data_IF_164055168221
#
_entry.id   IF_164055168221
#
_cell.length_a   1.000
_cell.length_b   1.000
_cell.length_c   1.000
_cell.angle_alpha   90.00
_cell.angle_beta   90.00
_cell.angle_gamma   90.00
#
_symmetry.space_group_name_H-M   'P 1'
#
loop_
_entity.id
_entity.type
_entity.pdbx_description
1 polymer ?
#
# COMPACT_ATOMS: atom_id res chain seq x y z
N UNK A 1 14.79 -7.41 -6.86
CA UNK A 1 13.91 -5.99 -5.59
C UNK A 1 14.62 -4.98 -6.47
N UNK A 2 16.11 -4.62 -6.39
CA UNK A 2 16.79 -3.42 -6.88
C UNK A 2 16.63 -3.45 -8.21
N UNK A 3 16.20 -4.59 -8.78
CA UNK A 3 16.50 -3.83 -10.40
C UNK A 3 14.94 -3.64 -11.03
N UNK A 4 13.88 -4.29 -10.03
CA UNK A 4 12.49 -3.86 -10.25
C UNK A 4 12.24 -2.31 -9.72
N UNK A 5 12.89 -2.19 -8.45
CA UNK A 5 12.31 -0.43 -8.26
C UNK A 5 13.31 0.28 -9.21
N UNK A 6 14.64 0.20 -9.52
CA UNK A 6 14.90 0.83 -10.87
C UNK A 6 14.52 1.14 -12.08
N UNK A 7 13.33 0.48 -12.37
CA UNK A 7 12.34 0.44 -13.15
C UNK A 7 10.83 1.04 -13.36
N UNK A 8 10.69 1.22 -12.00
CA UNK A 8 9.67 1.78 -11.72
C UNK A 8 9.61 3.74 -10.60
N UNK A 9 10.70 2.98 -9.70
CA UNK A 9 10.67 4.45 -9.38
C UNK A 9 12.57 4.84 -9.67
N UNK A 10 12.46 6.21 -10.17
CA UNK A 10 13.70 7.10 -10.58
C UNK A 10 14.78 8.00 -9.16
N UNK A 11 14.15 7.14 -8.26
CA UNK A 11 14.72 7.90 -7.15
C UNK A 11 15.44 6.76 -6.04
N UNK A 12 16.98 7.11 -6.34
CA UNK A 12 18.01 5.78 -6.06
C UNK A 12 17.53 5.85 -4.67
N UNK A 13 17.32 6.88 -3.76
CA UNK A 13 17.14 6.42 -2.57
C UNK A 13 16.04 5.56 -1.84
N UNK A 14 14.72 5.24 -2.43
CA UNK A 14 14.16 4.37 -2.68
C UNK A 14 14.83 3.31 -2.46
N UNK A 15 15.33 3.06 -3.72
CA UNK A 15 15.84 1.54 -3.69
C UNK A 15 17.05 1.35 -2.31
N UNK A 16 18.10 2.37 -2.29
CA UNK A 16 18.88 2.25 -1.40
C UNK A 16 18.54 1.87 0.35
N UNK A 17 17.53 2.47 0.75
CA UNK A 17 16.38 1.88 1.43
C UNK A 17 15.71 0.88 1.82
N UNK A 18 15.33 0.09 0.40
CA UNK A 18 14.46 -0.86 0.45
C UNK A 18 16.29 -2.14 0.35
N UNK A 19 16.94 -1.80 -0.45
CA UNK A 19 17.95 -2.90 0.02
C UNK A 19 18.76 -2.64 0.90
N UNK A 20 18.56 -1.92 2.35
CA UNK A 20 18.86 -1.72 3.52
C UNK A 20 20.33 -0.81 3.67
N UNK A 21 20.76 -0.46 2.44
CA UNK A 21 22.00 0.36 2.42
C UNK A 21 22.01 2.16 3.21
N UNK A 22 20.87 2.71 2.85
CA UNK A 22 20.48 3.73 4.07
C UNK A 22 19.21 2.64 5.01
N UNK A 23 19.33 3.28 6.43
CA UNK A 23 18.46 2.69 7.37
C UNK A 23 18.17 3.44 7.92
N UNK A 24 16.95 4.40 7.56
CA UNK A 24 16.63 4.96 8.86
C UNK A 24 15.91 4.82 10.06
N UNK A 25 16.09 3.46 10.29
CA UNK A 25 15.31 2.95 11.44
C UNK A 25 16.57 2.50 11.95
N UNK A 26 16.48 2.55 13.82
CA UNK A 26 17.34 1.77 14.53
C UNK A 26 17.68 -0.05 14.52
N UNK A 27 18.45 0.08 14.64
CA UNK A 27 19.00 -1.26 14.78
C UNK A 27 18.17 -2.50 15.26
N UNK A 28 17.50 -1.92 16.66
CA UNK A 28 16.76 -2.35 17.87
C UNK A 28 15.29 -2.58 17.18
N UNK A 29 14.98 -1.56 16.19
CA UNK A 29 13.83 -1.55 15.59
C UNK A 29 13.15 -2.64 15.43
N UNK A 30 11.52 -3.40 14.96
CA UNK A 30 11.57 -4.63 14.60
C UNK A 30 11.38 -4.51 12.84
N UNK A 31 11.82 -3.18 12.03
CA UNK A 31 11.69 -2.65 10.97
C UNK A 31 12.92 -3.37 10.50
N UNK A 32 12.34 -4.29 9.55
CA UNK A 32 13.21 -5.13 8.25
C UNK A 32 13.32 -4.39 6.67
N UNK A 33 14.02 -4.44 6.19
CA UNK A 33 14.45 -3.90 4.76
C UNK A 33 14.00 -4.75 3.80
N UNK A 34 13.39 -5.05 2.93
CA UNK A 34 12.16 -5.89 1.97
C UNK A 34 13.60 -6.45 1.13
N UNK A 35 13.96 -5.68 0.56
CA UNK A 35 15.20 -6.37 -0.32
C UNK A 35 16.50 -6.81 0.17
N UNK A 36 16.82 -6.14 0.91
CA UNK A 36 18.02 -7.19 1.55
C UNK A 36 17.66 -9.24 1.96
N UNK A 37 18.03 -9.56 1.10
CA UNK A 37 18.23 -11.13 1.06
C UNK A 37 19.39 -11.65 1.61
N UNK A 38 19.45 -12.38 2.87
CA UNK A 38 19.05 -13.94 3.00
C UNK A 38 18.51 -14.22 4.51
N UNK A 39 17.87 -12.64 5.18
CA UNK A 39 17.31 -13.22 6.48
C UNK A 39 15.79 -12.77 6.39
N UNK A 40 15.30 -12.61 5.44
CA UNK A 40 13.71 -12.19 5.15
C UNK A 40 12.69 -13.16 5.08
N UNK A 41 13.06 -14.61 5.44
CA UNK A 41 12.24 -15.74 5.30
C UNK A 41 11.83 -15.53 6.28
N UNK A 42 11.24 -14.86 6.74
CA UNK A 42 10.40 -14.68 8.16
C UNK A 42 8.90 -14.15 7.68
N UNK A 43 8.59 -13.15 6.46
CA UNK A 43 7.73 -13.17 6.06
C UNK A 43 7.03 -14.09 5.29
N UNK A 44 6.89 -15.06 5.48
CA UNK A 44 5.71 -16.04 4.01
C UNK A 44 4.43 -15.28 4.20
N UNK A 45 4.26 -14.47 4.05
CA UNK A 45 3.07 -13.77 3.90
C UNK A 45 3.23 -12.67 2.49
N UNK A 46 2.25 -13.68 1.42
CA UNK A 46 2.22 -12.97 0.00
C UNK A 46 1.28 -11.36 -0.10
N UNK A 47 2.29 -10.62 -0.50
CA UNK A 47 1.59 -9.09 -0.48
C UNK A 47 0.46 -9.70 -2.02
N UNK A 48 -0.85 -8.87 -1.36
CA UNK A 48 -1.06 -8.25 -3.22
C UNK A 48 -0.90 -7.91 -4.08
N UNK A 49 -0.32 -8.39 -5.14
CA UNK A 49 0.42 -8.62 -6.47
C UNK A 49 0.74 -6.52 -6.68
N UNK A 50 -0.43 -5.74 -6.36
CA UNK A 50 -0.27 -4.13 -6.43
C UNK A 50 0.58 -3.57 -5.78
N UNK A 51 0.84 -4.48 -4.63
CA UNK A 51 1.84 -3.76 -3.29
C UNK A 51 3.56 -4.19 -3.39
N UNK A 52 4.40 -3.30 -4.11
CA UNK A 52 6.07 -3.81 -3.58
C UNK A 52 6.02 -2.98 -2.28
N UNK A 53 6.94 -3.99 -0.88
CA UNK A 53 7.21 -4.16 0.29
C UNK A 53 8.84 -2.95 0.02
N UNK A 54 8.63 -2.20 0.71
CA UNK A 54 9.69 -1.67 1.06
C UNK A 54 10.36 -1.71 2.17
N UNK A 55 9.72 -1.70 3.41
CA UNK A 55 10.18 -2.08 4.68
C UNK A 55 8.65 -2.98 5.37
N UNK A 56 9.24 -3.59 5.97
CA UNK A 56 8.51 -4.50 6.95
C UNK A 56 8.35 -3.99 8.57
N UNK A 57 7.68 -3.69 9.54
CA UNK A 57 7.47 -3.14 10.48
C UNK A 57 6.86 -4.54 11.34
N UNK A 58 7.89 -4.84 12.49
CA UNK A 58 7.19 -6.80 13.21
C UNK A 58 7.14 -6.02 14.68
N UNK A 59 7.09 -4.62 15.08
CA UNK A 59 7.28 -3.89 16.51
C UNK A 59 5.74 -4.59 16.73
N UNK A 60 4.49 -4.67 16.16
CA UNK A 60 3.37 -5.06 16.30
C UNK A 60 2.63 -5.94 15.72
N UNK A 61 1.35 -5.91 15.21
CA UNK A 61 1.02 -6.22 13.74
C UNK A 61 1.60 -6.19 12.54
N UNK A 62 2.26 -6.94 11.73
CA UNK A 62 2.69 -6.22 10.86
C UNK A 62 2.17 -5.38 9.64
N UNK A 63 2.97 -4.35 9.64
CA UNK A 63 2.63 -3.73 8.63
C UNK A 63 3.67 -3.12 8.23
N UNK A 64 3.65 -3.26 6.31
CA UNK A 64 4.45 -3.14 5.37
C UNK A 64 4.13 -1.57 4.44
N UNK A 65 5.43 -0.66 4.41
CA UNK A 65 5.54 0.16 3.49
C UNK A 65 6.09 -0.03 2.42
N UNK A 66 5.41 0.65 1.45
CA UNK A 66 6.04 0.20 0.19
C UNK A 66 5.16 1.25 -1.00
N UNK A 67 5.40 0.88 -2.22
CA UNK A 67 4.82 1.13 -3.59
C UNK A 67 3.15 0.38 -4.04
N UNK A 68 2.26 1.02 -4.20
CA UNK A 68 1.10 0.81 -4.36
C UNK A 68 0.99 1.17 -6.61
N UNK A 69 1.04 0.21 -7.04
CA UNK A 69 1.31 0.57 -8.22
C UNK A 69 0.24 -0.69 -9.13
N UNK A 70 -0.69 0.02 -9.64
CA UNK A 70 -1.78 -0.76 -10.70
C UNK A 70 -1.34 -0.85 -12.06
N UNK A 71 -0.43 -1.83 -12.65
CA UNK A 71 0.09 -2.28 -14.02
C UNK A 71 -0.50 -2.38 -15.39
N UNK A 72 -1.85 -2.21 -14.97
CA UNK A 72 -3.24 -2.25 -16.11
C UNK A 72 -3.78 -0.91 -16.19
N UNK A 73 -3.79 -0.48 -15.53
CA UNK A 73 -4.77 0.89 -14.92
C UNK A 73 -4.06 2.48 -15.16
N UNK A 74 -4.53 3.17 -15.83
CA UNK A 74 -3.99 4.61 -15.82
C UNK A 74 -4.06 4.94 -14.31
N UNK A 75 -3.14 4.66 -13.75
CA UNK A 75 -2.89 5.62 -12.10
C UNK A 75 -1.03 5.67 -12.58
N UNK A 76 -0.84 6.26 -11.50
CA UNK A 76 0.25 7.00 -11.34
C UNK A 76 0.71 5.72 -9.74
N UNK A 77 1.96 5.56 -9.85
CA UNK A 77 1.80 5.02 -8.85
C UNK A 77 2.26 5.72 -7.43
N UNK A 78 2.06 5.54 -6.24
CA UNK A 78 1.91 5.77 -4.93
C UNK A 78 2.41 5.37 -3.86
N UNK A 79 3.08 5.89 -3.15
CA UNK A 79 3.16 5.03 -1.26
C UNK A 79 2.01 5.10 -0.33
N UNK A 80 2.74 3.97 0.15
CA UNK A 80 1.41 3.57 1.32
C UNK A 80 2.18 2.16 2.22
N UNK A 81 0.88 2.02 2.95
CA UNK A 81 0.97 1.08 3.66
C UNK A 81 0.02 -0.40 3.86
N UNK A 82 0.73 -1.60 3.74
CA UNK A 82 -0.31 -2.29 3.88
C UNK A 82 -0.56 -2.88 5.47
N UNK A 83 -1.90 -2.68 5.96
CA UNK A 83 -1.75 -3.59 7.10
C UNK A 83 -2.42 -5.06 7.48
N UNK A 84 -1.54 -6.02 7.83
CA UNK A 84 -2.25 -7.45 7.87
C UNK A 84 -3.00 -7.74 8.84
N UNK A 85 -2.80 -6.57 10.08
CA UNK A 85 -4.48 -7.45 11.10
C UNK A 85 -5.75 -6.53 10.49
N UNK A 86 -5.57 -5.84 9.40
CA UNK A 86 -6.87 -4.95 8.82
C UNK A 86 -7.48 -5.74 7.69
N UNK A 87 -6.86 -7.15 7.75
CA UNK A 87 -7.46 -7.96 6.03
C UNK A 87 -6.52 -7.58 5.15
N UNK A 88 -4.95 -7.10 5.16
CA UNK A 88 -4.42 -6.16 3.70
C UNK A 88 -4.83 -4.85 3.47
N UNK A 89 -5.41 -4.33 4.26
CA UNK A 89 -6.02 -3.00 4.13
C UNK A 89 -4.95 -2.03 3.67
N UNK A 90 -4.83 -1.72 2.41
CA UNK A 90 -3.98 -0.49 1.76
C UNK A 90 -4.15 1.18 1.47
N UNK A 91 -3.95 1.72 2.36
CA UNK A 91 -3.68 3.27 2.42
C UNK A 91 -2.83 3.86 2.10
N UNK A 92 -2.60 5.21 1.28
CA UNK A 92 -1.87 6.28 0.33
C UNK A 92 -1.29 6.97 1.61
N UNK A 93 -0.04 6.85 1.99
CA UNK A 93 0.27 7.51 2.75
C UNK A 93 1.15 8.81 2.12
N UNK A 94 1.45 8.61 0.83
CA UNK A 94 2.42 9.75 0.26
C UNK A 94 2.04 9.13 -1.42
N UNK A 95 2.44 10.79 -2.39
CA UNK A 95 2.24 10.44 -3.63
C UNK A 95 3.71 10.77 -4.47
N UNK A 96 4.58 10.90 -3.76
CA UNK A 96 6.09 11.44 -4.36
C UNK A 96 6.76 10.63 -3.23
N UNK A 97 8.05 9.96 -4.01
CA UNK A 97 9.66 9.78 -2.91
C UNK A 97 10.00 10.73 -1.97
N UNK A 98 9.65 12.15 -2.17
CA UNK A 98 10.31 13.18 -0.94
C UNK A 98 9.02 12.97 0.01
N UNK A 99 7.77 13.07 -0.42
CA UNK A 99 6.73 13.12 1.02
C UNK A 99 6.94 11.52 1.83
N UNK A 100 7.30 10.24 0.84
CA UNK A 100 7.64 9.09 1.43
C UNK A 100 8.77 9.00 1.92
N UNK A 101 9.92 9.49 1.66
CA UNK A 101 10.67 9.91 2.58
C UNK A 101 10.62 10.81 3.56
N UNK A 102 10.49 11.85 3.58
CA UNK A 102 10.55 12.99 4.84
C UNK A 102 9.80 12.64 5.74
N UNK A 103 7.83 12.13 5.30
CA UNK A 103 7.22 11.23 6.33
C UNK A 103 7.89 10.30 7.24
N UNK A 104 8.47 9.61 6.29
CA UNK A 104 9.52 8.47 7.14
C UNK A 104 10.68 8.78 8.05
N UNK A 105 11.13 10.10 8.11
CA UNK A 105 12.09 10.49 8.69
C UNK A 105 11.62 11.48 9.50
N UNK A 106 10.30 12.11 9.66
CA UNK A 106 9.40 12.29 10.76
C UNK A 106 8.99 11.22 11.51
N UNK A 107 8.36 10.76 11.14
CA UNK A 107 8.52 9.57 12.31
C UNK A 107 9.30 8.57 13.21
N UNK A 108 10.78 8.80 12.74
CA UNK A 108 11.55 8.37 12.91
C UNK A 108 12.00 9.67 14.52
N UNK A 109 11.67 10.78 13.63
CA UNK A 109 12.03 12.18 14.71
C UNK A 109 11.10 11.91 15.92
N UNK A 110 9.46 11.84 15.56
CA UNK A 110 9.02 11.67 16.62
C UNK A 110 9.11 10.56 17.91
N UNK A 111 9.59 9.27 17.12
CA UNK A 111 9.91 8.11 18.18
C UNK A 111 10.90 8.41 18.87
N UNK A 112 12.15 9.49 18.86
CA UNK A 112 12.99 9.99 19.59
C UNK A 112 12.87 10.28 20.78
N UNK A 113 13.26 9.63 22.24
CA UNK A 113 13.01 10.45 23.20
C UNK A 113 13.29 11.98 23.25
N UNK A 114 12.34 12.66 23.49
CA UNK A 114 12.32 14.57 23.77
C UNK A 114 11.94 15.12 22.09
N UNK A 115 12.11 14.60 20.96
CA UNK A 115 12.17 14.94 19.64
C UNK A 115 13.45 15.60 19.53
N UNK A 116 14.77 15.07 19.71
CA UNK A 116 15.73 15.60 20.05
C UNK A 116 16.70 15.25 18.79
N UNK A 117 17.27 16.36 17.84
CA UNK A 117 18.20 15.88 16.83
C UNK A 117 19.41 15.70 16.67
N UNK A 118 19.28 13.90 17.40
CA UNK A 118 20.99 13.84 17.46
C UNK A 118 21.85 13.98 16.05
N UNK A 119 23.29 14.02 16.28
CA UNK A 119 24.40 13.85 15.35
C UNK A 119 24.08 12.62 13.99
N UNK A 120 23.33 11.44 14.50
CA UNK A 120 23.23 10.52 13.39
C UNK A 120 21.87 10.43 13.00
N UNK A 121 20.82 11.47 13.51
CA UNK A 121 19.90 11.93 12.77
C UNK A 121 20.60 12.51 12.13
N UNK A 122 20.86 13.78 12.10
CA UNK A 122 21.04 14.54 11.27
C UNK A 122 22.16 14.11 9.59
N UNK A 123 23.06 13.25 10.09
CA UNK A 123 23.71 12.29 9.34
C UNK A 123 22.98 11.74 8.38
N UNK A 124 21.74 11.38 9.02
CA UNK A 124 21.20 10.18 8.08
C UNK A 124 20.08 11.07 6.96
N UNK A 125 19.73 12.52 7.97
CA UNK A 125 18.77 13.59 6.84
C UNK A 125 19.58 13.77 5.94
N UNK A 126 20.57 13.96 5.77
CA UNK A 126 21.89 14.47 4.70
C UNK A 126 21.72 13.19 3.55
N UNK A 127 22.02 12.08 4.25
CA UNK A 127 22.54 10.87 3.29
C UNK A 127 20.90 10.59 2.75
N UNK A 128 19.41 10.94 3.21
CA UNK A 128 18.29 11.45 2.59
C UNK A 128 18.46 12.71 1.58
N UNK A 129 19.05 13.40 1.79
CA UNK A 129 18.82 14.45 1.08
C UNK A 129 17.62 15.54 1.61
N UNK A 130 17.25 15.92 2.41
CA UNK A 130 16.28 16.25 3.36
C UNK A 130 17.06 17.95 3.72
N UNK A 131 16.26 18.42 3.64
CA UNK A 131 16.69 20.23 3.42
C UNK A 131 16.68 20.80 4.98
N UNK A 132 17.34 21.50 5.30
CA UNK A 132 17.94 22.38 6.97
C UNK A 132 16.08 22.96 6.82
N UNK A 133 15.73 23.29 6.03
CA UNK A 133 14.40 24.02 6.17
C UNK A 133 13.50 23.13 6.42
N UNK A 134 12.91 21.81 5.70
CA UNK A 134 12.25 21.05 6.09
C UNK A 134 12.16 20.46 7.31
N UNK A 135 13.72 20.30 8.16
CA UNK A 135 14.27 19.81 9.13
C UNK A 135 13.58 20.72 10.05
N UNK A 136 13.65 22.38 10.04
CA UNK A 136 13.06 22.87 11.06
C UNK A 136 11.83 23.01 10.96
N UNK A 137 10.90 22.44 10.04
CA UNK A 137 9.09 22.36 10.43
C UNK A 137 8.95 20.99 10.94
N UNK A 138 10.32 19.97 11.39
CA UNK A 138 9.71 19.11 12.19
C UNK A 138 9.15 19.23 13.82
N UNK A 139 9.79 20.13 14.43
CA UNK A 139 9.53 20.56 16.03
C UNK A 139 8.73 21.00 16.55
N UNK A 140 7.90 22.24 15.24
CA UNK A 140 6.82 22.60 15.43
C UNK A 140 5.74 22.38 14.92
N UNK A 141 5.92 21.05 13.75
CA UNK A 141 4.72 19.96 13.67
C UNK A 141 4.70 19.00 14.76
N UNK A 142 5.81 18.43 15.37
CA UNK A 142 5.75 17.58 16.48
C UNK A 142 4.90 18.29 17.38
N UNK A 143 4.18 19.47 17.88
CA UNK A 143 4.13 20.36 18.88
C UNK A 143 2.87 19.78 18.62
N UNK A 144 1.88 19.43 17.75
CA UNK A 144 0.81 19.26 17.59
C UNK A 144 -0.04 17.95 17.68
N UNK A 145 -0.90 18.46 19.02
CA UNK A 145 -1.49 17.47 19.58
C UNK A 145 -2.54 16.35 18.80
N UNK A 146 -1.82 16.04 17.04
CA UNK A 146 -3.34 15.22 16.19
C UNK A 146 -3.01 14.44 15.65
N UNK A 147 -3.71 13.18 15.57
CA UNK A 147 -3.68 12.03 14.81
C UNK A 147 -2.66 12.01 13.27
N UNK A 148 -2.28 11.73 12.70
CA UNK A 148 -1.38 11.74 11.44
C UNK A 148 -0.42 13.48 11.40
N UNK A 149 0.11 13.29 12.47
CA UNK A 149 1.20 14.63 12.34
C UNK A 149 1.94 15.13 11.80
N UNK A 150 2.14 14.20 10.52
CA UNK A 150 3.05 13.75 9.66
C UNK A 150 2.06 14.49 8.26
N UNK A 151 0.99 14.37 8.05
CA UNK A 151 0.49 14.81 7.12
C UNK A 151 0.63 16.69 7.13
N UNK A 152 0.86 17.26 8.33
CA UNK A 152 0.88 18.69 8.61
C UNK A 152 1.97 18.98 8.10
N UNK A 153 3.32 18.40 7.95
CA UNK A 153 4.60 19.05 7.25
C UNK A 153 4.14 19.99 6.05
N UNK A 154 5.39 20.51 5.57
CA UNK A 154 5.21 21.55 4.12
C UNK A 154 5.42 20.72 3.25
N UNK A 155 5.58 19.55 2.59
CA UNK A 155 5.36 18.58 1.84
C UNK A 155 4.32 17.66 1.32
N UNK A 156 3.32 18.11 2.45
CA UNK A 156 1.98 17.25 2.04
C UNK A 156 0.89 18.33 1.52
N UNK A 157 1.35 19.43 1.57
CA UNK A 157 0.27 20.67 1.59
C UNK A 157 -0.46 20.54 0.36
N UNK A 158 0.57 20.58 -0.61
CA UNK A 158 -0.29 20.82 -1.98
C UNK A 158 -0.46 19.73 -2.72
N UNK A 159 -0.02 18.53 -2.15
CA UNK A 159 -0.35 17.27 -3.39
C UNK A 159 -0.69 16.33 -1.85
N UNK A 160 -1.63 16.35 -1.19
CA UNK A 160 -2.03 15.46 -0.24
C UNK A 160 -2.07 14.10 -0.86
N UNK A 161 -1.73 13.49 0.15
CA UNK A 161 -1.90 11.90 -0.20
C UNK A 161 -3.60 11.77 0.56
N UNK A 162 -4.48 10.42 0.05
CA UNK A 162 -5.73 10.42 1.01
C UNK A 162 -5.55 10.21 2.19
N UNK A 163 -4.11 9.82 3.18
CA UNK A 163 -4.43 9.77 4.51
C UNK A 163 -4.66 10.99 5.14
N UNK A 164 -4.44 11.92 4.14
CA UNK A 164 -4.21 13.49 4.89
C UNK A 164 -5.48 13.92 5.22
N UNK A 165 -6.86 13.31 4.63
CA UNK A 165 -7.65 13.62 3.92
C UNK A 165 -9.07 13.33 4.53
N UNK A 166 -9.76 14.23 5.22
CA UNK A 166 -10.97 14.19 6.13
C UNK A 166 -12.29 14.27 5.36
N UNK A 167 -12.05 14.80 3.75
CA UNK A 167 -13.11 15.53 3.10
C UNK A 167 -12.67 15.51 1.60
N UNK A 168 -13.33 14.32 1.05
CA UNK A 168 -13.26 14.11 -0.41
C UNK A 168 -13.36 15.27 -1.11
N UNK A 169 -13.59 16.99 -1.36
CA UNK A 169 -13.85 17.62 -1.88
C UNK A 169 -12.27 18.20 -2.45
N UNK A 170 -10.85 18.32 -1.85
CA UNK A 170 -9.73 18.33 -2.44
C UNK A 170 -8.84 17.99 -2.75
N UNK A 171 -8.97 15.93 -2.89
CA UNK A 171 -8.32 15.39 -3.19
C UNK A 171 -8.20 15.24 -4.88
N UNK A 172 -7.66 14.77 -5.38
CA UNK A 172 -7.26 14.70 -6.63
C UNK A 172 -6.25 13.16 -7.12
N UNK A 173 -6.32 13.16 -6.41
CA UNK A 173 -5.47 11.58 -6.25
C UNK A 173 -6.06 10.57 -6.85
N UNK A 174 -5.53 9.24 -7.02
CA UNK A 174 -6.48 7.84 -7.66
C UNK A 174 -6.73 7.17 -6.56
N UNK A 175 -6.38 6.84 -5.44
CA UNK A 175 -6.78 6.18 -4.39
C UNK A 175 -7.93 6.17 -4.25
N UNK A 176 -9.09 5.20 -3.58
CA UNK A 176 -10.64 5.16 -3.48
C UNK A 176 -11.04 5.46 -2.31
N UNK A 177 -10.37 5.07 -1.16
CA UNK A 177 -10.60 5.31 0.04
C UNK A 177 -9.84 5.18 1.10
N UNK A 178 -9.87 5.78 2.14
CA UNK A 178 -9.43 5.85 3.57
C UNK A 178 -10.41 5.70 4.73
N UNK A 179 -10.13 5.51 5.89
CA UNK A 179 -10.87 5.14 6.95
C UNK A 179 -12.24 6.34 7.13
N UNK A 180 -12.45 7.24 6.19
CA UNK A 180 -13.62 8.31 6.75
C UNK A 180 -13.70 8.92 4.89
N UNK A 181 -13.23 8.59 4.45
CA UNK A 181 -14.42 8.78 3.00
C UNK A 181 -13.85 7.87 1.96
N UNK A 182 -15.02 7.64 1.15
CA UNK A 182 -14.58 6.95 -0.13
C UNK A 182 -14.90 7.71 -1.64
N UNK A 183 -13.73 8.23 -2.22
CA UNK A 183 -13.58 8.83 -3.68
C UNK A 183 -14.39 7.97 -4.84
N UNK A 184 -16.00 8.02 -5.10
CA UNK A 184 -16.51 7.10 -5.88
C UNK A 184 -16.06 7.36 -7.04
N UNK A 185 -15.32 8.64 -7.55
CA UNK A 185 -14.92 8.47 -8.99
C UNK A 185 -13.73 7.36 -9.00
N UNK A 186 -12.91 6.93 -8.25
CA UNK A 186 -11.99 6.15 -8.22
C UNK A 186 -12.03 4.52 -8.19
N UNK A 187 -13.79 4.41 -8.06
CA UNK A 187 -13.87 3.16 -7.52
C UNK A 187 -13.96 2.53 -8.88
N UNK A 188 -13.99 2.76 -9.86
CA UNK A 188 -13.96 1.78 -11.03
C UNK A 188 -12.27 1.37 -11.71
N UNK A 189 -11.38 1.82 -10.92
CA UNK A 189 -9.61 1.21 -11.10
C UNK A 189 -9.58 1.35 -9.64
N UNK A 190 -10.39 1.13 -8.42
CA UNK A 190 -9.78 0.63 -6.97
C UNK A 190 -10.02 -1.42 -6.58
N UNK A 191 -8.68 -1.54 -6.45
CA UNK A 191 -8.53 -3.24 -5.67
C UNK A 191 -9.34 -2.97 -4.69
N UNK A 192 -9.58 -4.29 -4.12
CA UNK A 192 -10.71 -4.76 -2.91
C UNK A 192 -9.60 -4.25 -1.72
N UNK A 193 -8.51 -4.20 -1.74
CA UNK A 193 -7.44 -3.98 -0.83
C UNK A 193 -7.28 -2.68 -0.07
N UNK A 194 -8.01 -1.61 -1.43
CA UNK A 194 -7.69 -0.38 -1.04
C UNK A 194 -9.36 0.06 -0.58
N UNK A 195 -10.28 -0.48 -0.59
CA UNK A 195 -11.46 0.06 0.12
C UNK A 195 -11.48 -0.12 1.49
N UNK A 196 -11.45 1.08 2.59
CA UNK A 196 -11.30 0.99 3.79
C UNK A 196 -12.39 -0.05 4.69
N UNK A 197 -13.72 0.66 4.19
CA UNK A 197 -15.10 0.23 4.87
C UNK A 197 -15.37 -0.96 3.80
N UNK A 198 -15.71 -1.77 4.25
CA UNK A 198 -16.57 -2.73 3.26
C UNK A 198 -17.38 -2.90 3.05
N UNK A 199 -18.18 -2.39 4.30
CA UNK A 199 -19.62 -2.05 3.43
C UNK A 199 -19.86 -1.24 2.52
N UNK A 200 -18.96 -0.44 2.09
CA UNK A 200 -18.81 0.90 0.93
C UNK A 200 -19.42 0.04 -0.54
N UNK A 201 -19.30 -1.56 -0.20
CA UNK A 201 -18.74 -2.23 -1.91
C UNK A 201 -19.55 -3.72 -1.85
N UNK A 202 -20.97 -3.80 -0.40
CA UNK A 202 -21.87 -4.63 -0.48
C UNK A 202 -21.17 -6.00 0.85
N UNK A 203 -19.79 -5.74 1.22
CA UNK A 203 -19.54 -6.91 2.16
C UNK A 203 -20.15 -6.73 3.51
N UNK A 204 -20.12 -7.80 4.88
CA UNK A 204 -20.94 -7.38 6.00
C UNK A 204 -22.47 -6.91 6.09
N UNK A 205 -22.83 -6.65 5.01
CA UNK A 205 -24.50 -6.35 5.03
C UNK A 205 -25.40 -7.59 6.32
N UNK A 206 -24.78 -8.89 5.67
CA UNK A 206 -25.37 -9.83 6.22
C UNK A 206 -24.55 -10.98 7.37
N UNK A 207 -23.70 -9.96 8.59
CA UNK A 207 -23.07 -10.43 9.91
C UNK A 207 -24.94 -10.57 10.70
N UNK A 208 -25.55 -11.60 10.25
CA UNK A 208 -26.74 -12.14 11.16
C UNK A 208 -25.59 -13.31 12.42
N UNK A 209 -24.59 -13.02 12.58
CA UNK A 209 -25.08 -13.79 14.08
C UNK A 209 -25.69 -13.85 15.21
N UNK A 210 -26.18 -14.88 15.74
CA UNK A 210 -26.85 -15.34 17.06
C UNK A 210 -26.84 -14.08 17.99
N UNK A 211 -26.45 -12.60 17.92
CA UNK A 211 -26.25 -11.62 18.72
C UNK A 211 -27.47 -11.07 17.96
N UNK A 212 -28.95 -10.74 19.46
CA UNK A 212 -30.01 -9.88 19.62
C UNK A 212 -29.93 -8.41 18.98
N UNK A 213 -28.36 -7.95 18.96
CA UNK A 213 -27.75 -6.64 18.64
C UNK A 213 -27.54 -6.31 17.07
N UNK A 214 -28.38 -6.30 16.12
CA UNK A 214 -28.57 -6.29 15.15
C UNK A 214 -27.72 -4.73 14.12
N UNK A 215 -26.45 -4.74 14.61
CA UNK A 215 -25.92 -3.15 14.43
C UNK A 215 -26.31 -3.30 12.95
N UNK A 216 -26.86 -1.54 13.17
CA UNK A 216 -27.29 -1.53 11.22
C UNK A 216 -25.47 -1.09 10.99
N UNK A 217 -25.31 -1.31 9.77
CA UNK A 217 -23.90 -0.52 8.73
C UNK A 217 -24.16 0.47 9.03
N UNK A 218 -22.64 1.16 9.37
CA UNK A 218 -22.43 2.21 9.81
C UNK A 218 -22.51 2.78 8.37
N UNK A 219 -21.75 2.69 6.94
CA UNK A 219 -22.09 3.20 5.92
C UNK A 219 -23.03 2.28 5.23
N UNK A 220 -23.69 3.10 4.00
CA UNK A 220 -24.55 2.37 2.89
C UNK A 220 -23.41 1.64 1.82
N UNK A 221 -24.17 0.85 1.06
CA UNK A 221 -23.25 0.66 0.23
C UNK A 221 -23.60 1.26 -1.58
N UNK A 222 -22.36 1.66 -2.15
CA UNK A 222 -22.50 2.44 -3.39
C UNK A 222 -23.25 1.54 -3.79
N UNK A 223 -24.52 2.41 -4.92
CA UNK A 223 -25.25 1.84 -6.25
C UNK A 223 -24.55 1.16 -7.03
N UNK A 224 -23.49 1.63 -7.89
CA UNK A 224 -22.43 1.30 -8.72
C UNK A 224 -21.35 0.93 -8.28
N UNK A 225 -21.25 -0.42 -8.17
CA UNK A 225 -19.84 -0.85 -7.92
C UNK A 225 -19.12 -2.21 -8.96
N UNK A 226 -18.06 -2.17 -9.42
CA UNK A 226 -17.49 -2.85 -9.91
C UNK A 226 -17.85 -4.73 -10.20
N UNK A 227 -17.74 -5.45 -10.87
CA UNK A 227 -18.00 -6.79 -10.57
C UNK A 227 -16.85 -7.39 -9.82
N UNK A 228 -15.64 -6.64 -10.00
CA UNK A 228 -14.36 -7.50 -8.89
C UNK A 228 -14.23 -6.86 -7.75
N UNK A 229 -15.15 -5.64 -7.14
CA UNK A 229 -15.69 -5.39 -5.87
C UNK A 229 -16.75 -5.88 -5.18
N UNK A 230 -17.50 -7.10 -5.76
CA UNK A 230 -18.94 -7.69 -5.04
C UNK A 230 -18.34 -8.65 -4.67
N UNK A 231 -19.53 -9.06 -3.36
CA UNK A 231 -18.84 -10.57 -2.51
C UNK A 231 -19.89 -11.55 -3.07
N UNK A 232 -20.99 -11.54 -4.07
CA UNK A 232 -21.29 -12.12 -4.73
C UNK A 232 -20.73 -12.98 -6.05
N UNK A 233 -20.13 -12.36 -6.64
CA UNK A 233 -19.33 -13.23 -8.04
C UNK A 233 -18.31 -13.89 -7.69
N UNK A 234 -18.40 -14.71 -8.72
CA UNK A 234 -17.75 -15.69 -8.68
C UNK A 234 -15.81 -15.02 -9.33
N UNK A 235 -14.81 -14.81 -8.55
CA UNK A 235 -13.70 -13.90 -9.33
C UNK A 235 -12.81 -14.92 -9.97
N UNK A 236 -12.43 -15.91 -9.96
CA UNK A 236 -12.01 -17.39 -10.59
C UNK A 236 -12.50 -17.16 -12.37
N UNK A 237 -13.54 -17.35 -12.32
CA UNK A 237 -14.74 -16.99 -13.87
C UNK A 237 -14.68 -15.42 -14.42
N UNK A 238 -14.98 -14.99 -12.99
CA UNK A 238 -14.80 -13.35 -13.48
C UNK A 238 -13.06 -12.70 -14.43
N UNK A 239 -11.92 -13.64 -13.55
CA UNK A 239 -10.89 -13.52 -14.15
C UNK A 239 -10.30 -13.58 -15.56
N UNK A 240 -11.13 -14.37 -15.99
CA UNK A 240 -11.46 -15.76 -17.42
C UNK A 240 -12.05 -14.54 -18.18
N UNK A 241 -13.05 -14.34 -18.03
CA UNK A 241 -14.11 -13.76 -18.22
C UNK A 241 -13.32 -12.24 -19.22
N UNK A 242 -12.78 -11.43 -18.11
CA UNK A 242 -12.09 -10.11 -18.43
C UNK A 242 -10.74 -10.46 -19.37
N UNK A 243 -9.63 -11.54 -19.25
CA UNK A 243 -9.15 -12.17 -19.91
C UNK A 243 -9.62 -12.61 -21.56
N UNK A 244 -10.51 -13.20 -21.88
CA UNK A 244 -10.95 -13.29 -23.09
C UNK A 244 -11.46 -12.26 -23.80
N UNK A 245 -12.03 -11.13 -22.88
CA UNK A 245 -12.42 -9.58 -23.09
C UNK A 245 -11.55 -8.91 -23.70
N UNK A 246 -9.89 -9.22 -23.33
CA UNK A 246 -9.27 -8.37 -23.70
C UNK A 246 -9.08 -6.89 -22.08
N UNK A 247 -10.07 -7.25 -21.51
CA UNK A 247 -10.18 -5.76 -20.49
C UNK A 247 -8.95 -6.67 -19.08
N UNK A 248 -7.85 -6.20 -19.56
CA UNK A 248 -6.81 -6.89 -18.96
C UNK A 248 -6.70 -6.01 -17.65
N UNK A 249 -6.78 -4.82 -17.90
CA UNK A 249 -7.11 -4.04 -16.26
C UNK A 249 -8.44 -4.40 -15.34
N UNK A 250 -9.22 -4.54 -15.81
CA UNK A 250 -10.33 -5.26 -14.98
C UNK A 250 -10.01 -7.19 -14.14
N UNK A 251 -9.06 -7.80 -14.99
CA UNK A 251 -8.64 -8.81 -14.76
C UNK A 251 -7.48 -8.89 -13.63
N UNK A 252 -6.69 -7.19 -14.11
CA UNK A 252 -5.59 -7.07 -12.74
C UNK A 252 -6.22 -6.94 -11.70
N UNK A 253 -7.32 -5.83 -11.38
CA UNK A 253 -8.36 -5.60 -10.53
C UNK A 253 -8.97 -6.76 -9.60
N UNK A 254 -9.48 -7.97 -10.65
CA UNK A 254 -9.83 -8.93 -10.18
C UNK A 254 -8.80 -9.72 -8.92
N UNK A 255 -7.58 -10.19 -9.17
CA UNK A 255 -6.55 -11.15 -8.94
C UNK A 255 -5.82 -9.79 -7.50
N UNK A 256 -6.63 -8.42 -7.50
CA UNK A 256 -6.10 -7.82 -6.20
C UNK A 256 -6.98 -7.60 -5.60
N UNK A 257 -8.01 -8.99 -4.58
CA UNK A 257 -8.74 -8.84 -3.89
C UNK A 257 -8.93 -10.28 -3.59
N UNK A 258 -9.94 -10.78 -3.08
CA UNK A 258 -10.23 -12.29 -2.02
C UNK A 258 -10.80 -13.45 -3.37
N UNK A 259 -10.90 -14.63 -2.99
CA UNK A 259 -11.07 -15.64 -3.79
C UNK A 259 -10.04 -16.08 -4.67
N UNK A 260 -8.69 -16.25 -4.08
CA UNK A 260 -7.77 -16.50 -4.72
C UNK A 260 -6.59 -17.21 -3.45
N UNK A 261 -6.39 -18.38 -4.12
CA UNK A 261 -4.45 -18.46 -3.15
C UNK A 261 -3.47 -17.63 -3.70
N UNK A 262 -2.32 -17.76 -2.96
CA UNK A 262 -1.16 -17.22 -3.78
C UNK A 262 -0.52 -18.06 -4.82
N UNK A 263 -0.83 -19.16 -5.47
CA UNK A 263 -0.30 -20.20 -6.36
C UNK A 263 -1.52 -19.84 -7.28
N UNK A 264 -2.58 -19.81 -7.29
CA UNK A 264 -3.83 -19.09 -8.22
C UNK A 264 -3.50 -17.58 -8.24
N UNK A 265 -3.11 -16.59 -7.88
CA UNK A 265 -2.97 -15.50 -8.32
C UNK A 265 -1.44 -15.40 -9.24
N UNK A 266 -0.21 -16.49 -8.88
CA UNK A 266 0.62 -16.38 -9.77
C UNK A 266 0.33 -17.06 -10.82
N UNK A 267 -0.48 -17.85 -11.07
CA UNK A 267 -0.83 -18.36 -12.25
C UNK A 267 -1.42 -17.65 -13.18
N UNK A 268 -1.98 -15.99 -12.74
CA UNK A 268 -2.75 -15.20 -13.22
C UNK A 268 -1.75 -14.88 -13.70
N UNK A 269 -0.88 -13.91 -12.74
CA UNK A 269 0.19 -12.69 -13.11
C UNK A 269 0.90 -13.08 -14.15
N UNK A 270 1.32 -15.02 -14.56
CA UNK A 270 1.46 -15.19 -15.67
C UNK A 270 1.31 -14.78 -16.76
N UNK A 271 -0.68 -15.06 -17.01
CA UNK A 271 -1.20 -14.85 -18.41
C UNK A 271 -1.45 -13.77 -18.37
N UNK A 272 -1.24 -12.10 -17.35
CA UNK A 272 -1.27 -11.07 -17.42
C UNK A 272 0.23 -10.49 -18.01
N UNK A 273 1.66 -11.64 -17.92
CA UNK A 273 2.82 -11.40 -18.59
C UNK A 273 2.62 -11.47 -19.71
N UNK A 274 2.44 -12.65 -20.08
CA UNK A 274 1.93 -12.66 -21.63
C UNK A 274 1.32 -11.63 -22.47
N UNK A 275 0.57 -10.43 -21.59
CA UNK A 275 -0.31 -9.61 -22.94
C UNK A 275 0.26 -8.50 -22.43
N UNK A 276 1.28 -8.21 -21.52
CA UNK A 276 1.85 -6.98 -20.93
C UNK A 276 3.36 -7.12 -22.35
N UNK A 277 3.84 -5.70 -22.33
CA UNK A 277 5.04 -5.36 -22.97
C UNK A 277 6.11 -4.89 -21.59
N UNK A 278 5.35 -4.45 -20.19
CA UNK A 278 6.24 -3.47 -19.59
C UNK A 278 7.05 -4.14 -18.79
N UNK A 279 8.49 -3.82 -18.86
CA UNK A 279 9.78 -4.70 -18.23
C UNK A 279 9.58 -5.11 -16.61
N UNK A 280 9.58 -3.57 -15.89
CA UNK A 280 9.40 -3.67 -14.63
C UNK A 280 7.67 -4.83 -14.07
N UNK A 281 6.99 -4.63 -14.95
CA UNK A 281 5.60 -5.29 -14.30
C UNK A 281 6.50 -7.03 -14.96
N UNK A 282 6.89 -7.53 -16.05
CA UNK A 282 7.50 -8.60 -16.12
C UNK A 282 8.31 -9.23 -14.83
N UNK A 283 9.61 -8.51 -14.13
CA UNK A 283 10.00 -8.58 -13.29
C UNK A 283 9.84 -8.53 -11.88
N UNK A 284 8.68 -7.54 -11.68
CA UNK A 284 7.94 -8.09 -10.58
C UNK A 284 7.22 -9.34 -10.23
N UNK A 285 6.22 -10.01 -11.69
CA UNK A 285 5.83 -11.35 -12.12
C UNK A 285 6.54 -12.17 -11.37
N UNK A 286 7.37 -12.29 -12.12
CA UNK A 286 8.55 -13.11 -11.60
C UNK A 286 9.49 -13.49 -10.79
N UNK A 287 9.36 -12.01 -10.04
CA UNK A 287 9.84 -12.15 -8.57
C UNK A 287 8.42 -12.94 -7.31
N UNK A 288 7.46 -11.83 -8.30
CA UNK A 288 6.55 -12.29 -6.81
C UNK A 288 6.05 -13.95 -6.85
N UNK A 289 5.94 -14.66 -8.02
CA UNK A 289 5.61 -16.20 -8.75
C UNK A 289 7.00 -16.74 -7.88
N UNK A 290 8.21 -16.45 -8.01
CA UNK A 290 9.31 -17.17 -7.52
C UNK A 290 9.53 -17.18 -5.72
N UNK A 291 8.51 -16.37 -5.00
CA UNK A 291 8.35 -15.78 -3.55
C UNK A 291 6.99 -16.81 -2.99
N UNK A 292 6.02 -16.55 -3.72
CA UNK A 292 4.85 -16.96 -3.55
C UNK A 292 4.09 -18.10 -3.77
N UNK A 293 4.54 -17.92 -5.43
CA UNK A 293 3.62 -18.46 -6.25
C UNK A 293 3.15 -20.12 -5.96
N UNK A 294 4.08 -20.42 -4.70
CA UNK A 294 3.83 -22.18 -4.58
C UNK A 294 2.83 -22.31 -3.26
N UNK A 295 2.60 -21.03 -2.42
CA UNK A 295 1.20 -21.33 -1.54
C UNK A 295 0.11 -21.66 -1.94
N UNK A 296 -0.34 -22.58 -1.23
CA UNK A 296 -1.76 -22.83 -1.01
C UNK A 296 -2.48 -22.70 0.13
N UNK A 297 -2.09 -21.85 1.04
CA UNK A 297 -2.75 -21.20 2.15
C UNK A 297 -3.57 -20.43 1.24
N UNK A 298 -4.90 -20.10 2.02
CA UNK A 298 -5.65 -18.71 2.22
C UNK A 298 -5.44 -18.23 2.40
N UNK A 299 -5.40 -16.84 1.83
CA UNK A 299 -4.62 -15.38 2.82
C UNK A 299 -5.77 -14.09 2.99
N UNK A 300 -6.21 -14.52 1.48
CA UNK A 300 -7.17 -13.36 1.23
C UNK A 300 -8.91 -13.46 1.54
N UNK A 301 -8.63 -13.62 3.35
CA UNK A 301 -10.04 -13.95 3.58
C UNK A 301 -11.49 -12.75 3.63
#
# INVERSE_FOLDING_TARGET
MKEILNEICSDPRITEISMGTIRPFSEYSGREYYGTTSKNDKADFPFPPLFIPIIIDYNSTPVAEGIIKHWFCEREYTFGYIDFGSGFLIGESARSSEQFIEGMLFEQFIDQFNYVMTDEFLSLAKKLQISEEALSKFYEVSERETNNTDCYLPIFIENQPLNCIYNKNNYNGSHPSNEVVIIERNILQASFFEIFQKEWIGYNIKNRGFSFFNRKPKYQPLDNIPDWLKPDIEKKELFEYYMVKKEYDKAWLTINGPGFNPNEVGERLQRLKQVSTEKAFHLWADFWCSKYGHMDSFIFV
#
